data_IF_852912837028
#
_entry.id   IF_852912837028
#
_cell.length_a   1.000
_cell.length_b   1.000
_cell.length_c   1.000
_cell.angle_alpha   90.00
_cell.angle_beta   90.00
_cell.angle_gamma   90.00
#
_symmetry.space_group_name_H-M   'P 1'
#
loop_
_entity.id
_entity.type
_entity.pdbx_description
1 polymer ?
#
# COMPACT_ATOMS: atom_id res chain seq x y z
N UNK A 1 2.05 3.70 -11.23
CA UNK A 1 0.46 3.44 -10.07
C UNK A 1 0.17 2.37 -10.30
N UNK A 2 -0.51 1.83 -11.30
CA UNK A 2 -0.74 0.77 -11.97
C UNK A 2 -0.26 -0.77 -11.77
N UNK A 3 1.32 -0.37 -11.70
CA UNK A 3 2.05 -1.78 -11.21
C UNK A 3 1.96 -2.25 -9.53
N UNK A 4 2.26 -0.97 -9.10
CA UNK A 4 2.36 -1.11 -7.93
C UNK A 4 1.12 -1.57 -7.17
N UNK A 5 0.22 -0.57 -7.47
CA UNK A 5 -1.05 -1.11 -6.92
C UNK A 5 -1.81 -2.58 -7.44
N UNK A 6 -1.50 -3.41 -8.56
CA UNK A 6 -1.67 -4.44 -9.01
C UNK A 6 -0.39 -5.60 -7.92
N UNK A 7 0.53 -5.37 -7.58
CA UNK A 7 1.34 -6.44 -7.04
C UNK A 7 1.06 -5.80 -5.33
N UNK A 8 0.16 -5.26 -4.79
CA UNK A 8 -0.11 -5.24 -3.64
C UNK A 8 -1.35 -5.90 -3.72
N UNK A 9 -2.32 -5.45 -4.25
CA UNK A 9 -3.50 -6.13 -4.49
C UNK A 9 -3.19 -7.74 -4.92
N UNK A 10 -2.48 -8.31 -5.34
CA UNK A 10 -2.41 -9.85 -5.91
C UNK A 10 -1.25 -10.03 -4.60
N UNK A 11 -0.55 -9.60 -3.85
CA UNK A 11 0.24 -9.96 -2.44
C UNK A 11 0.15 -11.06 -1.77
N UNK A 12 -1.31 -11.67 -1.78
CA UNK A 12 -2.37 -12.78 -1.19
C UNK A 12 -2.66 -13.58 -1.19
N UNK A 13 -3.10 -13.30 -2.48
CA UNK A 13 -3.93 -14.23 -3.29
C UNK A 13 -3.56 -14.78 -4.18
N UNK A 14 -2.19 -15.41 -4.89
CA UNK A 14 -1.64 -15.58 -5.82
C UNK A 14 -1.98 -15.58 -7.08
N UNK A 15 -2.46 -14.87 -7.79
CA UNK A 15 -3.20 -13.95 -8.99
C UNK A 15 -1.29 -13.60 -9.15
N UNK A 16 -1.69 -13.47 -10.58
CA UNK A 16 -0.63 -12.71 -11.76
C UNK A 16 -1.12 -11.26 -11.65
N UNK A 17 -0.18 -10.40 -11.82
CA UNK A 17 -0.03 -9.06 -12.42
C UNK A 17 0.30 -8.32 -13.60
N UNK A 18 0.05 -7.71 -13.91
CA UNK A 18 0.50 -7.18 -15.40
C UNK A 18 -0.94 -7.14 -16.72
N UNK A 19 -0.01 -6.63 -17.82
CA UNK A 19 -1.38 -6.04 -18.86
C UNK A 19 -1.91 -7.26 -19.63
N UNK A 20 -3.59 -7.08 -19.49
CA UNK A 20 -3.92 -8.01 -20.49
C UNK A 20 -3.01 -9.33 -21.58
N UNK A 21 -2.18 -8.59 -22.30
CA UNK A 21 -1.54 -9.56 -22.95
C UNK A 21 -0.69 -10.57 -22.16
N UNK A 22 0.24 -10.08 -21.27
CA UNK A 22 0.81 -10.84 -20.50
C UNK A 22 0.48 -11.45 -19.29
N UNK A 23 -1.06 -11.13 -19.05
CA UNK A 23 -1.66 -12.15 -18.11
C UNK A 23 -2.50 -13.37 -19.00
N UNK A 24 -3.13 -12.75 -19.88
CA UNK A 24 -4.41 -14.02 -20.48
C UNK A 24 -4.20 -13.77 -21.75
N UNK A 25 -2.84 -13.14 -22.16
CA UNK A 25 -2.02 -13.55 -23.50
C UNK A 25 -3.01 -13.19 -25.05
N UNK A 26 -3.71 -12.35 -24.52
CA UNK A 26 -4.21 -11.65 -26.12
C UNK A 26 -5.01 -9.62 -25.73
N UNK A 27 -4.84 -9.26 -26.64
CA UNK A 27 -4.75 -7.62 -26.70
C UNK A 27 -6.32 -7.28 -26.85
N UNK A 28 -6.97 -6.61 -25.86
CA UNK A 28 -8.42 -5.88 -26.25
C UNK A 28 -8.06 -4.40 -26.33
N UNK A 29 -9.35 -3.84 -26.98
CA UNK A 29 -9.65 -2.48 -27.21
C UNK A 29 -10.63 -1.52 -26.61
N UNK A 30 -10.98 -0.92 -26.01
CA UNK A 30 -12.22 -0.33 -25.78
C UNK A 30 -13.29 -1.01 -24.75
N UNK A 31 -12.37 -1.50 -23.77
CA UNK A 31 -12.56 -2.13 -22.52
C UNK A 31 -13.03 -1.45 -21.61
N UNK A 32 -13.49 -1.20 -20.63
CA UNK A 32 -14.20 -0.71 -19.18
C UNK A 32 -12.65 -0.29 -18.97
N UNK A 33 -11.40 -0.49 -18.56
CA UNK A 33 -10.32 -0.35 -18.16
C UNK A 33 -9.71 0.90 -19.38
N UNK A 34 -9.75 0.87 -20.20
CA UNK A 34 -9.57 1.53 -21.58
C UNK A 34 -10.18 3.16 -21.38
N UNK A 35 -11.67 2.60 -21.40
CA UNK A 35 -12.55 4.33 -21.32
C UNK A 35 -12.60 4.97 -20.24
N UNK A 36 -12.25 4.05 -18.73
CA UNK A 36 -11.93 4.45 -17.15
C UNK A 36 -10.92 5.58 -17.42
N UNK A 37 -9.73 5.32 -17.77
CA UNK A 37 -8.37 5.83 -17.94
C UNK A 37 -8.66 6.57 -18.80
N UNK A 38 -8.97 6.59 -20.45
CA UNK A 38 -8.77 7.49 -21.29
C UNK A 38 -9.95 9.16 -21.44
N UNK A 39 -11.06 8.58 -20.71
CA UNK A 39 -12.46 9.33 -20.99
C UNK A 39 -12.77 9.93 -19.38
N UNK A 40 -12.15 9.14 -18.67
CA UNK A 40 -12.60 9.51 -17.25
C UNK A 40 -11.77 9.57 -16.09
N UNK A 41 -10.68 9.60 -16.67
CA UNK A 41 -9.29 9.53 -15.69
C UNK A 41 -9.35 8.48 -14.56
N UNK A 42 -10.36 7.69 -14.24
CA UNK A 42 -10.12 6.60 -13.32
C UNK A 42 -9.32 5.80 -13.28
N UNK A 43 -8.34 5.41 -12.31
CA UNK A 43 -7.98 3.84 -12.03
C UNK A 43 -8.50 2.73 -12.09
N UNK A 44 -8.37 2.28 -13.28
CA UNK A 44 -9.75 0.95 -13.55
C UNK A 44 -8.64 -0.12 -13.74
N UNK A 45 -9.14 -1.31 -13.24
CA UNK A 45 -8.28 -2.31 -13.02
C UNK A 45 -9.37 -4.00 -13.48
N UNK A 46 -8.90 -5.05 -14.25
CA UNK A 46 -9.79 -6.24 -14.08
C UNK A 46 -9.21 -7.59 -13.23
N UNK A 47 -10.34 -7.43 -12.55
CA UNK A 47 -9.61 -8.95 -11.65
C UNK A 47 -10.27 -10.20 -12.29
N UNK A 48 -9.44 -10.91 -12.63
CA UNK A 48 -9.43 -12.50 -13.45
C UNK A 48 -9.75 -13.18 -11.96
N UNK A 49 -10.69 -13.68 -11.81
CA UNK A 49 -10.53 -14.52 -10.19
C UNK A 49 -10.62 -15.81 -10.48
N UNK A 50 -10.40 -16.68 -9.26
CA UNK A 50 -10.17 -18.15 -9.70
C UNK A 50 -9.11 -18.52 -10.64
N UNK A 51 -9.28 -20.19 -11.24
CA UNK A 51 -8.23 -20.28 -12.20
C UNK A 51 -8.26 -21.09 -13.14
N UNK A 52 -7.77 -21.93 -14.44
CA UNK A 52 -8.32 -22.39 -15.36
C UNK A 52 -9.20 -23.56 -15.27
N UNK A 53 -9.07 -24.55 -14.19
CA UNK A 53 -10.27 -25.79 -13.83
C UNK A 53 -11.33 -25.10 -13.43
N UNK A 54 -11.53 -23.97 -12.85
CA UNK A 54 -12.49 -23.21 -12.32
C UNK A 54 -13.65 -22.35 -13.28
N UNK A 55 -13.30 -22.46 -14.51
CA UNK A 55 -14.13 -22.57 -15.87
C UNK A 55 -14.87 -21.36 -15.50
N UNK A 56 -16.11 -21.26 -15.93
CA UNK A 56 -17.09 -20.04 -15.96
C UNK A 56 -18.11 -20.73 -14.73
N UNK A 57 -18.34 -21.94 -14.50
CA UNK A 57 -19.32 -22.58 -13.77
C UNK A 57 -18.03 -23.18 -12.22
N UNK A 58 -17.42 -22.64 -11.66
CA UNK A 58 -16.57 -23.13 -10.18
C UNK A 58 -17.35 -24.17 -10.01
N UNK A 59 -17.21 -25.05 -9.15
CA UNK A 59 -17.57 -25.93 -8.19
C UNK A 59 -18.02 -25.38 -6.71
N UNK A 60 -19.80 -25.82 -6.54
CA UNK A 60 -19.90 -24.83 -5.05
C UNK A 60 -18.80 -24.35 -3.97
N UNK A 61 -17.77 -25.69 -4.12
CA UNK A 61 -16.65 -25.48 -2.95
C UNK A 61 -15.46 -24.53 -3.19
N UNK A 62 -15.63 -24.16 -4.33
CA UNK A 62 -14.91 -23.38 -4.57
C UNK A 62 -15.04 -21.54 -5.13
N UNK A 63 -16.42 -21.55 -4.53
CA UNK A 63 -16.84 -20.14 -4.76
C UNK A 63 -16.42 -19.19 -3.08
N UNK A 64 -16.83 -19.60 -2.07
CA UNK A 64 -15.96 -19.17 -0.86
C UNK A 64 -14.77 -19.00 -0.76
N UNK A 65 -13.75 -19.94 -1.63
CA UNK A 65 -12.44 -19.47 -1.66
C UNK A 65 -11.65 -18.28 -2.61
N UNK A 66 -12.50 -18.84 -3.68
CA UNK A 66 -12.36 -17.43 -4.73
C UNK A 66 -12.79 -15.81 -4.60
N UNK A 67 -14.19 -15.49 -3.52
CA UNK A 67 -14.50 -14.76 -3.15
C UNK A 67 -13.59 -14.29 -2.17
N UNK A 68 -13.18 -15.04 -1.07
CA UNK A 68 -12.10 -14.49 -0.04
C UNK A 68 -11.01 -14.15 -0.88
N UNK A 69 -10.44 -14.31 -1.72
CA UNK A 69 -9.34 -14.43 -2.85
C UNK A 69 -9.30 -12.62 -2.95
N UNK A 70 -10.74 -12.40 -3.50
CA UNK A 70 -10.90 -11.38 -3.98
C UNK A 70 -11.41 -10.17 -2.76
N UNK A 71 -11.25 -10.58 -1.84
CA UNK A 71 -11.86 -9.19 -0.81
C UNK A 71 -10.58 -8.10 -0.13
N UNK A 72 -9.03 -8.81 -0.48
CA UNK A 72 -8.11 -7.99 -0.31
C UNK A 72 -8.28 -6.92 -1.15
N UNK A 73 -7.78 -7.44 -2.52
CA UNK A 73 -7.91 -6.01 -3.61
C UNK A 73 -8.88 -4.95 -3.94
N UNK A 74 -9.90 -5.71 -3.85
CA UNK A 74 -11.09 -4.87 -3.30
C UNK A 74 -11.29 -3.76 -2.25
N UNK A 75 -10.39 -4.35 -0.96
CA UNK A 75 -10.02 -3.20 -0.24
C UNK A 75 -9.38 -2.61 -0.36
N UNK A 76 -8.11 -2.65 -0.64
CA UNK A 76 -7.06 -2.08 -0.79
C UNK A 76 -7.29 -1.08 -2.48
N UNK A 77 -7.68 -1.10 -3.25
CA UNK A 77 -8.76 -0.19 -4.25
C UNK A 77 -9.46 0.71 -3.54
N UNK A 78 -10.32 0.16 -2.60
CA UNK A 78 -11.52 1.23 -1.68
C UNK A 78 -10.30 2.38 -0.74
N UNK A 79 -9.57 1.63 0.38
CA UNK A 79 -8.95 2.95 0.71
C UNK A 79 -7.66 3.56 -0.12
N UNK A 80 -7.21 3.58 -0.97
CA UNK A 80 -6.55 3.73 -2.07
C UNK A 80 -7.65 5.01 -2.98
N UNK A 81 -8.77 4.71 -2.81
CA UNK A 81 -9.78 5.46 -3.35
C UNK A 81 -9.34 7.24 -2.79
N UNK A 82 -8.90 7.11 -1.52
CA UNK A 82 -8.93 8.42 -0.40
C UNK A 82 -7.75 8.43 -0.23
N UNK A 83 -7.09 8.82 1.07
CA UNK A 83 -6.04 9.05 1.34
C UNK A 83 -5.16 7.95 2.21
N UNK A 84 -4.71 7.42 1.81
CA UNK A 84 -3.61 6.30 1.99
C UNK A 84 -2.03 6.26 2.57
N UNK A 85 -2.40 6.63 4.09
CA UNK A 85 -0.73 6.81 4.63
C UNK A 85 -0.12 5.75 4.74
N UNK A 86 1.19 5.27 4.35
CA UNK A 86 1.99 3.71 4.49
C UNK A 86 3.54 4.31 4.45
N UNK A 87 3.97 3.21 5.40
CA UNK A 87 5.52 3.36 5.24
C UNK A 87 5.90 2.67 4.26
N UNK A 88 6.96 3.84 3.52
CA UNK A 88 7.11 3.61 1.82
C UNK A 88 8.92 3.23 2.16
N UNK A 89 9.60 3.41 3.58
CA UNK A 89 10.97 2.86 3.55
C UNK A 89 11.18 3.01 5.25
N UNK A 90 12.13 2.28 5.93
CA UNK A 90 12.59 2.20 6.75
C UNK A 90 14.18 2.01 6.66
N UNK A 91 14.88 2.82 7.04
CA UNK A 91 16.17 3.16 6.61
C UNK A 91 17.13 3.13 8.30
N UNK A 92 17.98 1.89 8.40
CA UNK A 92 18.78 2.31 9.52
C UNK A 92 20.35 3.25 9.01
N UNK A 93 20.82 4.03 9.19
CA UNK A 93 22.40 5.07 9.15
C UNK A 93 22.62 5.11 10.02
N UNK A 94 23.64 5.28 9.79
CA UNK A 94 25.16 5.64 10.90
C UNK A 94 25.07 4.61 11.90
N UNK A 95 25.23 4.14 12.22
CA UNK A 95 26.07 2.87 13.78
C UNK A 95 27.12 2.95 14.08
N UNK A 96 27.29 3.76 15.44
CA UNK A 96 28.21 4.50 15.99
C UNK A 96 28.08 2.95 16.68
N UNK A 97 29.59 2.08 16.87
CA UNK A 97 29.61 1.06 17.45
C UNK A 97 29.98 1.50 19.13
N UNK A 98 30.89 2.71 19.16
CA UNK A 98 31.31 3.09 20.42
C UNK A 98 30.15 3.66 21.51
N UNK A 99 28.95 4.17 20.66
CA UNK A 99 28.18 4.64 21.51
C UNK A 99 26.60 3.09 21.42
N UNK A 100 26.65 2.01 20.70
CA UNK A 100 25.49 1.57 20.65
C UNK A 100 24.58 2.17 19.86
N UNK A 101 24.76 2.91 19.18
CA UNK A 101 23.51 4.42 18.57
C UNK A 101 23.94 4.33 17.42
N UNK A 102 22.38 4.80 16.81
CA UNK A 102 22.72 5.33 14.94
C UNK A 102 20.84 6.03 14.64
N UNK A 103 20.81 6.03 13.42
CA UNK A 103 19.63 6.75 13.33
C UNK A 103 18.79 5.99 12.25
N UNK A 104 17.42 6.08 12.50
CA UNK A 104 16.01 5.22 11.90
C UNK A 104 15.66 6.37 11.25
N UNK A 105 15.44 6.38 10.00
CA UNK A 105 15.12 7.36 9.10
C UNK A 105 13.90 6.45 8.65
N UNK A 106 12.43 6.80 8.43
CA UNK A 106 11.26 6.07 8.30
C UNK A 106 10.37 6.80 7.05
N UNK A 107 10.23 7.09 5.61
CA UNK A 107 10.20 7.47 4.68
C UNK A 107 8.41 7.15 5.12
N UNK A 108 7.33 7.85 4.79
CA UNK A 108 5.96 7.70 4.96
C UNK A 108 5.81 8.29 3.62
N UNK A 109 4.46 8.52 3.21
CA UNK A 109 4.16 8.33 2.00
C UNK A 109 2.61 8.11 1.71
N UNK A 110 1.92 8.94 1.00
CA UNK A 110 0.80 8.41 0.52
C UNK A 110 0.26 7.66 -0.73
N UNK A 111 0.15 6.87 -0.52
CA UNK A 111 -0.16 5.61 -1.74
C UNK A 111 -1.68 5.70 -2.33
N UNK A 112 -2.45 6.54 -1.66
CA UNK A 112 -3.86 7.15 -1.92
C UNK A 112 -4.48 7.71 -2.93
N UNK A 113 -4.96 8.13 -3.82
CA UNK A 113 -5.43 8.83 -4.82
C UNK A 113 -6.14 10.57 -4.41
N UNK A 114 -6.42 10.24 -3.00
CA UNK A 114 -6.85 11.50 -2.54
C UNK A 114 -5.61 12.32 -1.52
N UNK A 115 -5.87 13.44 -1.50
CA UNK A 115 -4.65 14.25 -0.61
C UNK A 115 -4.75 14.10 0.90
N UNK A 116 -3.96 13.93 1.55
CA UNK A 116 -3.83 14.10 3.19
C UNK A 116 -3.98 15.31 3.26
N UNK A 117 -4.65 16.13 4.04
CA UNK A 117 -4.48 17.22 4.92
C UNK A 117 -4.68 17.51 6.20
N UNK A 118 -5.34 16.34 6.48
CA UNK A 118 -5.47 16.34 7.91
C UNK A 118 -4.08 16.47 8.97
N UNK A 119 -4.22 16.67 10.42
CA UNK A 119 -2.74 16.65 11.24
C UNK A 119 -2.58 15.36 11.76
N UNK A 120 -1.81 14.62 11.16
CA UNK A 120 -0.91 13.56 11.27
C UNK A 120 0.39 13.77 12.34
N UNK A 121 -0.11 12.83 13.07
CA UNK A 121 1.10 12.30 14.54
C UNK A 121 1.66 10.87 14.12
N UNK A 122 2.61 10.92 13.33
CA UNK A 122 3.40 9.19 13.68
C UNK A 122 4.47 9.01 14.81
N UNK A 123 3.95 8.01 15.54
CA UNK A 123 4.70 7.55 16.86
C UNK A 123 5.44 6.44 16.40
N UNK A 124 6.99 6.37 16.55
CA UNK A 124 7.76 4.79 16.61
C UNK A 124 7.54 5.03 17.98
N UNK A 125 7.16 3.34 18.33
CA UNK A 125 7.02 3.21 19.76
C UNK A 125 8.11 1.54 20.18
N UNK A 126 9.30 1.96 20.74
CA UNK A 126 9.77 0.65 21.22
C UNK A 126 9.55 -0.18 22.48
N UNK A 127 9.10 -1.21 22.00
CA UNK A 127 8.50 -2.20 23.04
C UNK A 127 9.93 -2.89 24.44
N UNK A 128 10.97 -3.01 23.96
CA UNK A 128 12.17 -3.35 24.53
C UNK A 128 12.81 -1.78 25.58
N UNK A 129 12.97 -2.64 26.93
CA UNK A 129 13.08 -1.45 28.06
C UNK A 129 14.92 -0.96 27.64
N UNK A 130 15.99 -2.06 26.59
CA UNK A 130 17.02 -1.92 26.21
C UNK A 130 17.57 -0.99 25.40
N UNK A 131 16.45 -0.14 24.48
CA UNK A 131 16.72 0.63 23.75
C UNK A 131 15.65 2.19 23.84
N UNK A 132 16.16 3.36 23.40
CA UNK A 132 16.08 4.63 23.60
C UNK A 132 15.41 5.15 21.95
N UNK A 133 14.71 5.68 22.22
CA UNK A 133 14.13 6.51 20.78
C UNK A 133 14.29 7.95 20.71
N UNK A 134 14.54 8.80 19.96
CA UNK A 134 14.40 10.42 20.27
C UNK A 134 14.11 10.89 18.81
N UNK A 135 13.38 11.67 18.78
CA UNK A 135 12.84 12.28 17.01
C UNK A 135 13.66 13.34 17.05
N UNK A 136 14.29 13.27 15.27
CA UNK A 136 15.19 14.52 14.96
C UNK A 136 14.50 15.88 14.81
N UNK A 137 13.49 15.47 14.69
CA UNK A 137 12.18 16.95 14.17
C UNK A 137 12.33 17.69 15.19
N UNK A 138 12.29 19.26 14.88
CA UNK A 138 11.80 20.42 16.03
C UNK A 138 10.58 19.96 16.91
N UNK A 139 9.44 19.68 15.81
CA UNK A 139 7.83 19.83 16.32
C UNK A 139 7.48 18.56 17.63
N UNK A 140 8.65 18.15 18.56
CA UNK A 140 8.40 17.05 19.34
C UNK A 140 7.46 17.29 20.11
N UNK A 141 6.50 16.20 20.24
CA UNK A 141 5.47 16.06 21.26
C UNK A 141 5.70 15.41 22.61
N UNK A 142 6.27 15.44 23.66
CA UNK A 142 6.87 15.38 24.82
C UNK A 142 5.78 13.65 24.48
N UNK A 143 5.79 12.39 24.79
CA UNK A 143 5.74 11.20 24.43
C UNK A 143 6.59 10.03 25.71
N UNK A 144 6.08 8.73 26.32
CA UNK A 144 6.58 8.07 27.28
C UNK A 144 7.61 8.18 26.82
N UNK A 145 8.51 7.50 27.97
CA UNK A 145 10.24 6.75 27.45
C UNK A 145 10.05 6.25 26.43
N UNK A 146 9.50 5.16 25.90
CA UNK A 146 9.57 4.73 24.67
C UNK A 146 8.93 5.07 23.51
N UNK A 147 8.68 6.37 23.16
CA UNK A 147 7.86 6.69 21.69
C UNK A 147 8.72 7.79 21.47
N UNK A 148 8.65 7.74 19.82
CA UNK A 148 9.25 8.96 19.31
C UNK A 148 8.29 9.39 18.21
N UNK A 149 7.55 10.78 18.42
CA UNK A 149 6.19 11.05 17.77
C UNK A 149 6.15 12.48 17.50
N UNK A 150 6.21 12.46 15.76
CA UNK A 150 6.53 13.24 14.66
C UNK A 150 5.52 13.75 14.67
N UNK A 151 4.42 15.52 14.31
CA UNK A 151 3.46 15.73 13.24
C UNK A 151 4.33 15.57 12.21
N UNK A 152 3.71 14.73 10.94
CA UNK A 152 3.68 15.05 9.52
C UNK A 152 3.18 15.75 8.88
N UNK A 153 3.51 16.44 7.68
CA UNK A 153 3.07 18.06 6.91
C UNK A 153 2.02 16.86 5.88
N UNK A 154 1.35 17.78 5.59
CA UNK A 154 0.68 17.72 4.59
C UNK A 154 1.12 16.42 3.54
N UNK A 155 0.35 15.59 3.13
CA UNK A 155 1.07 14.79 1.88
C UNK A 155 0.24 15.01 0.86
N UNK A 156 0.66 15.25 -0.74
CA UNK A 156 -0.26 15.00 -1.52
C UNK A 156 -0.72 13.83 -2.23
N UNK A 157 -1.85 13.54 -3.10
CA UNK A 157 -2.38 12.49 -3.63
C UNK A 157 -1.16 11.89 -4.36
N UNK A 158 -1.37 10.35 -4.61
CA UNK A 158 -0.39 9.83 -5.56
C UNK A 158 -0.63 9.98 -6.96
N UNK A 159 -0.10 9.98 -7.52
CA UNK A 159 0.04 10.95 -9.01
C UNK A 159 -0.27 9.61 -10.04
N UNK A 160 -0.79 8.85 -10.99
CA UNK A 160 -1.21 7.93 -11.72
C UNK A 160 0.01 8.28 -12.73
#
# INVERSE_FOLDING_TARGET
>A
LYQEYAAEMTARNGYASGRAWEVVGYTTNGEADDWGWGDEGVVSFTLEVGNSRDGFWPKPDRIEPIAEQSLWPATYLLDASGPMIQVHEVHMAHVDSATTSGNLNLTLQNNGLAPFTSPLTACVRVTSSHFSIRPSAPDWYPSAQYSACTAIAALGARQA
#
